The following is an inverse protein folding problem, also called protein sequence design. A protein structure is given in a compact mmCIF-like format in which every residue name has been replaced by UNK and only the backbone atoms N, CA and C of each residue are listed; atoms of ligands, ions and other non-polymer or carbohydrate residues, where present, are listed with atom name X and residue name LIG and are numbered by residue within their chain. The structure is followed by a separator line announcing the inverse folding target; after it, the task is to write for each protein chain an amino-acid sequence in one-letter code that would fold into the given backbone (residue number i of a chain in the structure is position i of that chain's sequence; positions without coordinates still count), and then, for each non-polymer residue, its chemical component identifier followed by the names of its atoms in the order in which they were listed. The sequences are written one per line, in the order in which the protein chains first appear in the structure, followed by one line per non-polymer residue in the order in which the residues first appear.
data_IF_879105180529
#
_entry.id   IF_879105180529
#
_cell.length_a   1.000
_cell.length_b   1.000
_cell.length_c   1.000
_cell.angle_alpha   90.00
_cell.angle_beta   90.00
_cell.angle_gamma   90.00
#
_symmetry.space_group_name_H-M   'P 1'
#
loop_
_entity.id
_entity.type
_entity.pdbx_description
1 polymer ?
#
# COMPACT_ATOMS: atom_id res chain seq x y z
N UNK A 1 21.66 34.28 48.83
CA UNK A 1 22.32 35.72 48.53
C UNK A 1 23.62 35.51 47.55
N UNK A 2 24.62 35.58 47.14
CA UNK A 2 24.15 35.74 45.62
C UNK A 2 25.17 34.87 44.82
N UNK A 3 24.79 34.46 43.58
CA UNK A 3 25.91 34.01 42.91
C UNK A 3 26.00 34.61 41.41
N UNK A 4 27.46 34.78 41.22
CA UNK A 4 27.64 35.45 40.46
C UNK A 4 27.74 35.29 38.99
N UNK A 5 26.73 35.39 38.11
CA UNK A 5 26.87 34.88 36.61
C UNK A 5 27.86 35.67 35.91
N UNK A 6 29.02 34.85 35.13
CA UNK A 6 29.76 35.53 34.38
C UNK A 6 30.02 34.67 32.88
N UNK A 7 29.75 35.48 32.01
CA UNK A 7 28.93 35.02 30.68
C UNK A 7 29.86 34.31 29.72
N UNK A 8 29.15 33.64 28.92
CA UNK A 8 30.28 32.25 28.07
C UNK A 8 29.52 33.57 26.56
N UNK A 9 30.58 33.57 26.05
CA UNK A 9 30.85 34.18 24.47
C UNK A 9 29.86 33.91 23.49
N UNK A 10 28.87 34.69 22.73
CA UNK A 10 28.78 34.37 21.49
C UNK A 10 29.39 34.72 20.29
N UNK A 11 29.59 33.68 19.94
CA UNK A 11 30.69 33.45 18.09
C UNK A 11 31.27 32.57 18.33
N UNK A 12 30.93 31.13 17.25
CA UNK A 12 31.10 31.28 15.63
C UNK A 12 30.35 30.43 14.62
N UNK A 13 29.83 30.88 14.23
CA UNK A 13 28.51 30.43 13.27
C UNK A 13 29.63 29.83 12.32
N UNK A 14 29.53 28.37 12.20
CA UNK A 14 30.28 27.42 11.50
C UNK A 14 29.56 27.37 10.04
N UNK A 15 30.04 27.91 8.67
CA UNK A 15 30.21 28.25 7.31
C UNK A 15 29.14 27.56 6.94
N UNK A 16 27.86 27.76 6.28
CA UNK A 16 26.66 27.42 5.47
C UNK A 16 27.67 27.21 4.35
N UNK A 17 28.19 25.89 4.36
CA UNK A 17 28.37 25.00 2.87
C UNK A 17 28.12 23.75 2.55
N UNK A 18 27.09 23.45 3.05
CA UNK A 18 26.55 21.88 2.62
C UNK A 18 24.92 21.75 2.21
N UNK A 19 24.81 22.86 1.60
CA UNK A 19 23.26 22.87 0.53
C UNK A 19 23.44 22.38 -0.46
N UNK A 20 24.81 22.82 -1.25
CA UNK A 20 24.79 23.20 -3.20
C UNK A 20 25.32 21.60 -3.50
N UNK A 21 25.13 20.25 -2.79
CA UNK A 21 25.97 19.31 -3.17
C UNK A 21 24.75 18.04 -3.72
N UNK A 22 23.73 18.36 -3.27
CA UNK A 22 22.78 17.25 -3.70
C UNK A 22 21.66 17.47 -4.43
N UNK A 23 21.93 18.63 -5.29
CA UNK A 23 20.67 19.08 -6.62
C UNK A 23 21.03 18.84 -7.78
N UNK A 24 22.38 17.87 -8.02
CA UNK A 24 23.21 17.82 -9.08
C UNK A 24 22.50 15.81 -9.50
N UNK A 25 21.58 15.20 -9.09
CA UNK A 25 20.88 14.19 -9.13
C UNK A 25 20.05 13.84 -9.57
N UNK A 26 19.15 14.97 -9.85
CA UNK A 26 17.89 14.96 -10.52
C UNK A 26 17.86 15.08 -12.22
N UNK A 27 18.81 14.68 -12.73
CA UNK A 27 18.87 14.71 -14.09
C UNK A 27 18.02 13.40 -14.60
N UNK A 28 16.96 13.43 -14.88
CA UNK A 28 16.51 12.63 -16.20
C UNK A 28 16.62 11.06 -15.77
N UNK A 29 15.69 10.54 -15.18
CA UNK A 29 15.09 9.42 -15.35
C UNK A 29 13.98 9.53 -16.19
N UNK A 30 14.08 9.42 -17.89
CA UNK A 30 13.37 9.75 -18.76
C UNK A 30 11.90 8.77 -18.26
N UNK A 31 11.27 7.54 -17.32
CA UNK A 31 10.60 6.61 -17.00
C UNK A 31 9.50 7.10 -17.64
N UNK A 32 9.19 6.33 -18.74
CA UNK A 32 7.49 6.52 -19.46
C UNK A 32 6.46 6.76 -18.62
N UNK A 33 6.26 7.78 -17.73
CA UNK A 33 4.52 7.79 -17.31
C UNK A 33 3.95 6.87 -17.98
N UNK A 34 4.06 5.55 -18.02
CA UNK A 34 2.73 5.00 -18.87
C UNK A 34 1.51 4.94 -17.91
N UNK A 35 0.40 5.70 -18.60
CA UNK A 35 -0.54 5.92 -18.17
C UNK A 35 -1.50 4.50 -17.88
N UNK A 36 -0.67 3.92 -16.83
CA UNK A 36 -1.50 3.06 -16.20
C UNK A 36 -3.23 3.55 -15.57
N UNK A 37 -4.33 2.53 -16.31
CA UNK A 37 -5.27 3.31 -15.69
C UNK A 37 -5.48 2.07 -14.46
N UNK A 38 -5.09 2.43 -13.31
CA UNK A 38 -5.05 1.37 -12.09
C UNK A 38 -6.29 1.29 -11.77
N UNK A 39 -7.50 0.90 -12.19
CA UNK A 39 -9.25 1.12 -12.10
C UNK A 39 -9.38 -0.20 -11.81
N UNK A 40 -9.99 -0.77 -10.39
CA UNK A 40 -10.50 -1.90 -9.92
C UNK A 40 -11.90 -1.52 -10.30
N UNK A 41 -12.37 -2.89 -10.70
CA UNK A 41 -14.30 -2.69 -11.30
C UNK A 41 -15.17 -2.23 -9.99
N UNK A 42 -15.68 -1.30 -9.94
CA UNK A 42 -16.44 -0.77 -8.71
C UNK A 42 -16.03 -0.22 -7.60
N UNK A 43 -14.36 0.51 -7.72
CA UNK A 43 -13.73 1.38 -7.05
C UNK A 43 -12.88 2.45 -7.74
N UNK A 44 -13.93 3.45 -7.50
CA UNK A 44 -13.71 4.62 -8.42
C UNK A 44 -12.68 5.46 -7.34
N UNK A 45 -11.40 4.99 -7.12
CA UNK A 45 -9.98 5.75 -6.99
C UNK A 45 -9.21 5.42 -7.59
N UNK A 46 -8.44 6.62 -7.60
CA UNK A 46 -6.69 6.79 -8.41
C UNK A 46 -6.19 6.01 -7.58
N UNK A 47 -5.88 4.70 -7.87
CA UNK A 47 -4.97 3.91 -6.99
C UNK A 47 -3.14 3.57 -7.41
N UNK A 48 -2.39 3.43 -6.18
CA UNK A 48 -1.24 3.21 -6.10
C UNK A 48 -0.73 1.56 -7.37
N UNK A 49 0.11 1.70 -7.63
CA UNK A 49 0.43 0.31 -8.63
C UNK A 49 -0.01 -0.58 -7.47
N UNK A 50 0.61 -0.76 -6.12
CA UNK A 50 0.78 -1.63 -4.98
C UNK A 50 -0.81 -1.72 -4.53
N UNK A 51 -1.56 -0.56 -4.31
CA UNK A 51 -2.99 -1.16 -4.09
C UNK A 51 -3.89 -1.53 -4.64
N UNK A 52 -3.46 -0.81 -6.27
CA UNK A 52 -4.13 -1.91 -7.51
C UNK A 52 -3.91 -3.22 -7.36
N UNK A 53 -2.54 -3.75 -7.04
CA UNK A 53 -2.00 -4.78 -7.38
C UNK A 53 -2.74 -5.61 -6.00
N UNK A 54 -2.98 -5.38 -4.66
CA UNK A 54 -3.93 -5.86 -3.61
C UNK A 54 -5.03 -5.59 -3.50
N UNK A 55 -5.63 -4.69 -4.51
CA UNK A 55 -7.14 -5.40 -4.68
C UNK A 55 -7.47 -6.20 -5.47
N UNK A 56 -6.74 -5.84 -6.95
CA UNK A 56 -6.65 -7.45 -8.04
C UNK A 56 -6.50 -8.72 -7.65
N UNK A 57 -5.46 -8.87 -6.35
CA UNK A 57 -5.13 -9.82 -6.11
C UNK A 57 -6.71 -10.34 -5.14
N UNK A 58 -7.30 -9.71 -4.41
CA UNK A 58 -7.86 -9.93 -3.22
C UNK A 58 -9.27 -10.76 -4.37
N UNK A 59 -9.61 -9.35 -5.07
CA UNK A 59 -11.01 -10.09 -5.89
C UNK A 59 -10.61 -10.87 -6.65
N UNK A 60 -9.33 -12.01 -6.97
CA UNK A 60 -9.34 -12.77 -8.04
C UNK A 60 -8.94 -13.78 -6.88
N UNK A 61 -8.58 -13.96 -5.78
CA UNK A 61 -8.53 -14.95 -4.63
C UNK A 61 -10.11 -14.92 -4.21
N UNK A 62 -11.21 -14.47 -4.57
CA UNK A 62 -12.73 -14.68 -3.71
C UNK A 62 -13.10 -15.39 -5.20
N UNK A 63 -13.45 -14.59 -5.76
CA UNK A 63 -13.28 -15.67 -7.36
C UNK A 63 -13.24 -17.34 -7.40
N UNK A 64 -11.61 -17.09 -7.27
CA UNK A 64 -10.79 -18.17 -6.97
C UNK A 64 -12.05 -19.48 -6.19
N UNK A 65 -12.05 -18.95 -4.71
CA UNK A 65 -13.13 -19.58 -3.18
C UNK A 65 -14.07 -19.70 -3.88
N UNK A 66 -15.02 -18.64 -4.78
CA UNK A 66 -16.13 -19.09 -5.03
C UNK A 66 -16.49 -20.11 -6.05
N UNK A 67 -15.30 -20.72 -7.31
CA UNK A 67 -15.62 -21.43 -8.04
C UNK A 67 -15.04 -22.76 -7.54
N UNK A 68 -13.99 -22.55 -6.80
CA UNK A 68 -13.53 -24.02 -6.16
C UNK A 68 -14.49 -24.22 -4.89
N UNK A 69 -15.29 -24.20 -4.04
CA UNK A 69 -16.45 -24.66 -3.59
C UNK A 69 -17.48 -25.45 -3.78
N UNK A 70 -17.21 -25.29 -5.22
CA UNK A 70 -18.29 -26.34 -6.04
C UNK A 70 -17.61 -27.24 -7.13
N UNK A 71 -16.21 -27.20 -7.23
CA UNK A 71 -15.43 -28.14 -7.70
C UNK A 71 -15.57 -29.98 -7.60
N UNK A 72 -15.29 -30.37 -8.23
CA UNK A 72 -15.74 -32.29 -8.04
C UNK A 72 -14.45 -32.35 -7.31
N UNK A 73 -12.98 -31.85 -7.19
CA UNK A 73 -11.98 -32.51 -6.82
C UNK A 73 -12.04 -31.68 -5.52
N UNK A 74 -13.09 -30.90 -4.75
CA UNK A 74 -12.75 -30.37 -3.22
C UNK A 74 -11.91 -31.22 -2.23
N UNK A 75 -10.96 -30.09 -2.32
CA UNK A 75 -9.77 -30.64 -1.41
C UNK A 75 -10.41 -29.29 0.21
N UNK A 76 -10.29 -30.01 1.27
CA UNK A 76 -10.34 -28.80 2.37
C UNK A 76 -9.07 -28.07 2.86
N UNK A 77 -8.00 -28.80 2.72
CA UNK A 77 -6.83 -28.29 3.07
C UNK A 77 -6.89 -27.00 1.63
N UNK A 78 -7.02 -26.80 0.76
CA UNK A 78 -6.97 -25.86 -0.04
C UNK A 78 -7.82 -24.64 -0.22
N UNK A 79 -9.24 -25.04 0.16
CA UNK A 79 -10.03 -23.85 0.74
C UNK A 79 -9.55 -23.51 2.17
N UNK A 80 -8.87 -24.08 2.82
CA UNK A 80 -7.96 -23.73 4.41
C UNK A 80 -6.69 -22.73 3.63
N UNK A 81 -6.38 -23.14 2.66
CA UNK A 81 -5.33 -21.96 2.09
C UNK A 81 -5.64 -20.86 1.46
N UNK A 82 -6.88 -21.12 0.48
CA UNK A 82 -7.09 -20.07 0.10
C UNK A 82 -8.05 -18.99 0.84
N UNK A 83 -9.05 -19.70 1.78
CA UNK A 83 -9.11 -18.40 3.26
C UNK A 83 -8.33 -17.89 3.86
N UNK A 84 -6.67 -18.05 4.54
CA UNK A 84 -5.77 -17.78 4.56
C UNK A 84 -5.44 -16.96 4.18
N UNK A 85 -5.33 -16.97 2.44
CA UNK A 85 -4.61 -15.87 1.79
C UNK A 85 -5.46 -14.89 0.87
N UNK A 86 -6.91 -14.85 1.29
CA UNK A 86 -7.53 -13.87 1.38
C UNK A 86 -7.56 -13.14 2.70
N UNK A 87 -7.97 -13.85 3.77
CA UNK A 87 -6.91 -13.12 5.14
C UNK A 87 -5.86 -12.24 4.78
N UNK A 88 -4.72 -12.69 4.24
CA UNK A 88 -3.63 -12.21 4.15
C UNK A 88 -3.73 -11.12 3.77
N UNK A 89 -3.84 -11.61 2.18
CA UNK A 89 -4.43 -10.09 1.12
C UNK A 89 -5.60 -8.91 1.83
N UNK A 90 -5.90 -9.05 2.28
CA UNK A 90 -7.35 -7.99 3.16
C UNK A 90 -6.19 -7.36 4.11
N UNK A 91 -5.88 -7.71 4.98
CA UNK A 91 -4.38 -7.16 5.56
C UNK A 91 -3.78 -5.93 5.26
N UNK A 92 -2.79 -6.76 3.69
CA UNK A 92 -1.96 -5.78 3.16
C UNK A 92 -2.86 -4.63 2.38
N UNK A 93 -4.31 -4.79 2.00
CA UNK A 93 -5.09 -4.12 1.24
C UNK A 93 -5.12 -2.96 2.87
N UNK A 94 -5.74 -3.42 3.68
CA UNK A 94 -5.46 -2.46 4.98
C UNK A 94 -4.13 -1.67 5.53
N UNK A 95 -3.23 -2.13 5.31
CA UNK A 95 -1.90 -1.76 5.27
C UNK A 95 -1.54 -0.80 4.16
N UNK A 96 -1.82 -0.36 3.22
CA UNK A 96 -1.53 0.04 2.02
C UNK A 96 -3.10 1.08 1.97
N UNK A 97 -3.90 1.16 2.64
CA UNK A 97 -4.62 2.41 2.97
C UNK A 97 -5.62 2.51 2.30
N UNK A 98 -6.09 0.82 1.67
CA UNK A 98 -7.53 0.66 0.43
C UNK A 98 -8.61 -0.40 1.68
N UNK A 99 -8.43 -0.53 2.95
CA UNK A 99 -9.12 -1.44 3.45
C UNK A 99 -10.57 -1.16 3.66
N UNK A 100 -11.28 -0.25 3.07
CA UNK A 100 -12.65 -0.02 3.06
C UNK A 100 -13.20 -0.50 1.69
N UNK A 101 -12.82 -0.31 1.02
CA UNK A 101 -13.20 -0.90 -0.71
C UNK A 101 -12.73 -2.30 -1.12
N UNK A 102 -11.51 -2.40 0.18
CA UNK A 102 -11.53 -4.27 0.18
C UNK A 102 -12.38 -4.62 0.54
N UNK A 103 -13.11 -4.18 1.60
CA UNK A 103 -14.44 -4.59 2.43
C UNK A 103 -15.57 -4.74 2.06
N UNK A 104 -15.44 -3.33 1.38
CA UNK A 104 -16.66 -3.37 0.32
C UNK A 104 -16.99 -4.25 -0.67
N UNK A 105 -15.61 -4.52 -1.27
CA UNK A 105 -15.70 -5.74 -2.44
C UNK A 105 -15.93 -7.17 -1.88
N UNK A 106 -15.32 -7.23 -0.88
CA UNK A 106 -15.68 -8.66 -0.06
C UNK A 106 -17.18 -8.98 0.14
N UNK A 107 -18.29 -7.49 0.97
CA UNK A 107 -19.29 -7.54 0.93
C UNK A 107 -20.45 -7.63 -0.08
N UNK A 108 -19.69 -7.24 -1.59
CA UNK A 108 -20.68 -7.65 -3.04
C UNK A 108 -20.46 -8.68 -3.06
N UNK A 109 -19.27 -9.86 -3.38
CA UNK A 109 -19.27 -10.77 -3.64
C UNK A 109 -19.69 -12.05 -2.46
N UNK A 110 -20.12 -11.76 -1.29
CA UNK A 110 -21.02 -12.08 -0.44
C UNK A 110 -22.30 -12.18 -0.65
N UNK A 111 -23.02 -11.49 -1.44
CA UNK A 111 -24.36 -10.66 -1.81
C UNK A 111 -24.79 -11.57 -3.16
N UNK A 112 -23.58 -12.36 -3.91
CA UNK A 112 -24.14 -12.26 -5.46
C UNK A 112 -24.32 -14.00 -5.89
N UNK A 113 -24.21 -14.59 -4.41
CA UNK A 113 -24.38 -16.18 -4.26
C UNK A 113 -26.06 -16.17 -3.58
#
# INVERSE_FOLDING_TARGET
MSGQQDQADPEVLGDDKAEEAVSSLGSEMDTPIVDNDWRVSGIDLDLTPLQFHYLSLLQRLVALKNTYQTDADYEAWMMGALNKAIYSTLRDCIEANVGDEAKELLNREQHVN
#
